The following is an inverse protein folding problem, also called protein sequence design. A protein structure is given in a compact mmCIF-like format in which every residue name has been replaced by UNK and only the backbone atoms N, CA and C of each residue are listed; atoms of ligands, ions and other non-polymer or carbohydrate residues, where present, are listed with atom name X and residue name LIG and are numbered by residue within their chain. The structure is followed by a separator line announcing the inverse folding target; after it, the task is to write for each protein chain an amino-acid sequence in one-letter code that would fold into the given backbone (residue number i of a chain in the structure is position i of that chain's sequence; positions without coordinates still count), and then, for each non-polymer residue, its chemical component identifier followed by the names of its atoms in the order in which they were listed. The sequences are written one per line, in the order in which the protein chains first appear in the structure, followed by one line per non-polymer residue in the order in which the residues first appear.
data_IF_288478593779
#
_entry.id   IF_288478593779
#
_cell.length_a   1.000
_cell.length_b   1.000
_cell.length_c   1.000
_cell.angle_alpha   90.00
_cell.angle_beta   90.00
_cell.angle_gamma   90.00
#
_symmetry.space_group_name_H-M   'P 1'
#
loop_
_entity.id
_entity.type
_entity.pdbx_description
1 polymer ?
#
# COMPACT_ATOMS: atom_id res chain seq x y z
N UNK A 1 -50.29 15.92 -15.35
CA UNK A 1 -48.62 15.42 -15.49
C UNK A 1 -48.27 15.26 -13.92
N UNK A 2 -48.69 14.12 -13.58
CA UNK A 2 -48.28 13.21 -12.46
C UNK A 2 -46.18 13.28 -12.40
N UNK A 3 -45.91 13.78 -11.11
CA UNK A 3 -44.09 13.89 -11.15
C UNK A 3 -44.40 12.27 -10.68
N UNK A 4 -43.84 11.91 -11.14
CA UNK A 4 -43.02 10.23 -10.52
C UNK A 4 -42.18 10.54 -9.49
N UNK A 5 -42.90 10.05 -8.25
CA UNK A 5 -41.48 10.09 -7.14
C UNK A 5 -39.67 9.61 -7.52
N UNK A 6 -39.26 10.51 -7.39
CA UNK A 6 -37.25 10.10 -7.74
C UNK A 6 -37.27 9.08 -6.24
N UNK A 7 -37.36 8.05 -7.09
CA UNK A 7 -36.54 6.72 -6.64
C UNK A 7 -34.92 6.98 -5.74
N UNK A 8 -35.02 6.95 -4.14
CA UNK A 8 -33.86 7.28 -3.17
C UNK A 8 -33.36 5.78 -3.87
N UNK A 9 -31.82 6.39 -4.76
CA UNK A 9 -30.79 5.68 -4.81
C UNK A 9 -29.73 5.51 -3.99
N UNK A 10 -30.03 4.61 -2.20
CA UNK A 10 -30.03 3.67 -1.56
C UNK A 10 -28.69 2.87 -1.90
N UNK A 11 -27.17 3.27 -2.40
CA UNK A 11 -26.39 2.39 -2.62
C UNK A 11 -26.29 1.24 -2.18
N UNK A 12 -26.09 -0.24 -2.06
CA UNK A 12 -26.63 -0.92 -1.22
C UNK A 12 -24.74 -1.08 -0.94
N UNK A 13 -25.05 -0.78 0.22
CA UNK A 13 -23.24 -0.24 1.17
C UNK A 13 -22.75 -1.57 1.51
N UNK A 14 -22.59 -2.75 1.06
CA UNK A 14 -22.09 -4.08 0.77
C UNK A 14 -22.33 -5.23 -0.16
N UNK A 15 -21.35 -5.48 -0.78
CA UNK A 15 -21.60 -6.89 -1.48
C UNK A 15 -22.11 -7.71 -0.03
N UNK A 16 -23.11 -8.05 0.14
CA UNK A 16 -23.42 -9.28 0.76
C UNK A 16 -22.63 -10.55 0.41
N UNK A 17 -22.69 -10.83 1.11
CA UNK A 17 -21.28 -13.07 1.20
C UNK A 17 -20.33 -12.86 0.43
N UNK A 18 -19.65 -12.03 0.79
CA UNK A 18 -17.83 -12.29 1.16
C UNK A 18 -17.38 -12.60 2.02
N UNK A 19 -16.95 -13.96 2.37
CA UNK A 19 -16.04 -14.40 3.67
C UNK A 19 -14.86 -13.49 3.55
N UNK A 20 -14.64 -12.50 4.96
CA UNK A 20 -13.91 -12.01 5.07
C UNK A 20 -12.48 -12.85 5.14
N UNK A 21 -11.38 -12.23 4.52
CA UNK A 21 -9.78 -13.02 4.43
C UNK A 21 -9.23 -12.21 5.96
N UNK A 22 -8.15 -13.03 6.09
CA UNK A 22 -7.24 -12.31 7.58
C UNK A 22 -6.58 -11.06 7.01
N UNK A 23 -6.69 -10.76 6.09
CA UNK A 23 -6.02 -9.42 5.44
C UNK A 23 -7.03 -8.28 5.58
N UNK A 24 -8.66 -8.25 5.60
CA UNK A 24 -9.40 -7.61 5.98
C UNK A 24 -9.48 -6.38 7.27
N UNK A 25 -9.71 -5.43 7.03
CA UNK A 25 -9.33 -4.66 7.99
C UNK A 25 -10.60 -4.90 9.22
N UNK A 26 -10.05 -4.92 10.67
CA UNK A 26 -11.10 -4.43 11.32
C UNK A 26 -12.02 -3.01 11.16
N UNK A 27 -13.09 -3.07 12.25
CA UNK A 27 -13.69 -1.71 12.25
C UNK A 27 -12.75 -0.84 12.70
N UNK A 28 -12.52 -1.23 14.19
CA UNK A 28 -11.35 -0.29 14.34
C UNK A 28 -10.40 -0.07 13.71
N UNK A 29 -9.62 -0.88 12.98
CA UNK A 29 -8.60 -0.11 11.65
C UNK A 29 -9.08 0.81 10.96
N UNK A 30 -10.62 0.24 10.41
CA UNK A 30 -10.91 0.88 9.65
C UNK A 30 -11.38 2.61 9.83
N UNK A 31 -11.82 2.49 11.03
CA UNK A 31 -11.83 3.89 11.30
C UNK A 31 -10.44 5.23 12.07
N UNK A 32 -9.38 4.02 12.16
CA UNK A 32 -8.32 5.21 11.93
C UNK A 32 -7.79 5.29 10.40
N UNK A 33 -8.15 4.61 9.57
CA UNK A 33 -7.99 4.80 8.16
C UNK A 33 -8.86 5.66 6.90
N UNK A 34 -10.20 5.41 7.75
CA UNK A 34 -10.65 6.18 6.89
C UNK A 34 -10.49 7.38 6.77
N UNK A 35 -10.44 8.32 7.69
CA UNK A 35 -10.61 10.06 7.63
C UNK A 35 -8.94 10.05 6.98
N UNK A 36 -8.08 9.63 6.48
CA UNK A 36 -6.67 9.49 6.09
C UNK A 36 -7.36 9.33 4.14
N UNK A 37 -8.52 8.74 3.89
CA UNK A 37 -9.08 8.81 2.49
C UNK A 37 -9.15 9.80 2.07
N UNK A 38 -8.59 10.05 0.87
CA UNK A 38 -9.01 11.53 0.16
C UNK A 38 -10.32 11.70 -0.21
N UNK A 39 -10.95 12.96 0.02
CA UNK A 39 -12.35 13.14 -0.71
C UNK A 39 -12.32 12.68 -1.53
N UNK A 40 -14.08 12.41 -1.90
CA UNK A 40 -14.20 12.71 -3.36
C UNK A 40 -14.19 13.12 -4.59
N UNK A 41 -14.05 13.69 -5.46
CA UNK A 41 -13.85 15.33 -6.34
C UNK A 41 -15.37 15.27 -6.21
N UNK A 42 -15.83 16.03 -5.81
CA UNK A 42 -17.65 16.64 -6.60
C UNK A 42 -17.41 18.03 -7.38
N UNK A 43 -16.08 18.36 -7.70
CA UNK A 43 -16.06 19.81 -8.52
C UNK A 43 -15.81 19.55 -9.47
N UNK A 44 -16.90 19.84 -10.69
CA UNK A 44 -16.86 20.10 -12.00
C UNK A 44 -17.46 18.28 -12.59
N UNK A 45 -18.63 17.76 -11.66
CA UNK A 45 -19.33 17.42 -12.87
C UNK A 45 -19.37 16.17 -13.34
N UNK A 46 -18.38 15.24 -12.70
CA UNK A 46 -17.80 13.84 -12.94
C UNK A 46 -19.02 13.00 -12.23
N UNK A 47 -18.53 11.72 -12.72
CA UNK A 47 -19.29 10.48 -11.85
C UNK A 47 -18.99 10.07 -10.32
N UNK A 48 -20.08 10.38 -9.66
CA UNK A 48 -19.47 9.79 -8.37
C UNK A 48 -19.39 8.75 -8.33
N UNK A 49 -18.33 8.90 -7.03
CA UNK A 49 -17.66 7.80 -6.86
C UNK A 49 -18.32 6.31 -6.05
N UNK A 50 -18.40 5.19 -6.75
CA UNK A 50 -19.04 5.03 -6.58
C UNK A 50 -18.72 3.27 -5.83
N UNK A 51 -17.39 3.39 -5.70
CA UNK A 51 -16.32 2.17 -5.36
C UNK A 51 -16.33 1.78 -3.94
N UNK A 52 -16.17 1.28 -3.01
CA UNK A 52 -15.95 1.32 -1.69
C UNK A 52 -14.10 1.10 -1.46
N UNK A 53 -13.95 2.73 -0.71
CA UNK A 53 -12.51 2.88 0.00
C UNK A 53 -12.02 1.59 0.37
N UNK A 54 -12.66 0.91 1.71
CA UNK A 54 -12.12 -0.13 2.21
C UNK A 54 -11.92 -1.16 1.55
N UNK A 55 -12.62 -1.62 0.57
CA UNK A 55 -12.69 -2.46 -0.48
C UNK A 55 -11.68 -2.59 -0.92
N UNK A 56 -10.71 -1.05 -1.12
CA UNK A 56 -9.84 -0.71 -2.22
C UNK A 56 -8.55 -1.43 -1.01
N UNK A 57 -8.59 -0.81 0.06
CA UNK A 57 -7.39 -0.59 1.11
C UNK A 57 -7.22 -2.09 1.58
N UNK A 58 -8.46 -3.26 1.77
CA UNK A 58 -8.69 -4.76 1.98
C UNK A 58 -7.57 -5.46 0.52
N UNK A 59 -8.10 -5.07 -0.60
CA UNK A 59 -7.81 -5.68 -1.75
C UNK A 59 -6.14 -5.28 -1.94
N UNK A 60 -5.51 -4.30 -1.59
CA UNK A 60 -4.31 -3.47 -1.41
C UNK A 60 -3.40 -4.30 -0.21
N UNK A 61 -4.04 -5.01 0.49
CA UNK A 61 -3.63 -5.22 1.80
C UNK A 61 -3.66 -6.99 1.63
N UNK A 62 -4.76 -7.31 0.98
CA UNK A 62 -4.27 -8.78 0.71
C UNK A 62 -3.58 -9.27 -0.85
N UNK A 63 -3.29 -7.80 -1.60
CA UNK A 63 -2.16 -8.37 -2.53
C UNK A 63 -0.70 -8.01 -1.52
N UNK A 64 -0.67 -7.02 -0.54
CA UNK A 64 0.84 -7.44 0.19
C UNK A 64 1.25 -8.74 0.65
N UNK A 65 0.29 -9.01 1.31
CA UNK A 65 -0.06 -10.18 2.13
C UNK A 65 0.70 -11.51 1.35
N UNK A 66 -0.25 -12.01 0.09
CA UNK A 66 0.12 -13.02 -0.63
C UNK A 66 1.17 -12.91 -1.81
N UNK A 67 1.45 -11.52 -1.98
CA UNK A 67 1.98 -11.28 -3.17
C UNK A 67 2.06 -12.02 -4.75
N UNK A 68 0.62 -12.03 -4.49
CA UNK A 68 0.32 -12.69 -5.56
C UNK A 68 0.27 -11.59 -6.89
N UNK A 69 0.55 -12.36 -8.19
CA UNK A 69 0.37 -10.98 -9.57
C UNK A 69 -1.16 -10.30 -9.45
N UNK A 70 -1.16 -9.12 -9.99
CA UNK A 70 -2.49 -8.16 -10.17
C UNK A 70 -3.62 -9.20 -11.09
N UNK A 71 -3.08 -10.15 -11.83
CA UNK A 71 -3.85 -11.03 -12.76
C UNK A 71 -4.38 -12.09 -11.67
N UNK A 72 -3.99 -12.16 -10.32
CA UNK A 72 -4.13 -13.21 -9.77
C UNK A 72 -5.18 -12.93 -8.57
N UNK A 73 -5.95 -11.76 -8.88
CA UNK A 73 -6.85 -11.00 -7.49
C UNK A 73 -7.64 -11.78 -7.56
N UNK A 74 -8.51 -12.47 -6.53
CA UNK A 74 -9.63 -12.89 -6.09
C UNK A 74 -10.82 -12.44 -7.13
N UNK A 75 -11.72 -13.04 -7.72
CA UNK A 75 -12.62 -12.03 -8.38
C UNK A 75 -14.28 -11.87 -6.94
N UNK A 76 -14.38 -11.92 -6.10
CA UNK A 76 -14.84 -11.76 -4.85
C UNK A 76 -14.50 -10.55 -4.34
N UNK A 77 -12.63 -9.81 -4.49
CA UNK A 77 -12.50 -8.78 -4.78
C UNK A 77 -12.70 -7.55 -5.36
N UNK A 78 -12.23 -6.29 -5.16
CA UNK A 78 -12.33 -5.18 -6.16
C UNK A 78 -11.82 -5.62 -7.61
N UNK A 79 -12.22 -5.17 -8.69
CA UNK A 79 -11.70 -5.35 -9.98
C UNK A 79 -10.03 -4.61 -9.98
N UNK A 80 -9.43 -5.41 -10.24
CA UNK A 80 -7.85 -5.04 -10.84
C UNK A 80 -7.33 -3.52 -10.84
N UNK A 81 -8.19 -3.18 -12.18
CA UNK A 81 -8.05 -2.16 -12.72
C UNK A 81 -8.49 -0.89 -12.31
N UNK A 82 -9.57 -0.67 -11.25
CA UNK A 82 -10.02 0.11 -10.16
C UNK A 82 -9.02 0.13 -9.07
N UNK A 83 -8.12 -1.28 -8.62
CA UNK A 83 -7.71 -0.90 -7.47
C UNK A 83 -6.32 -0.35 -7.75
N UNK A 84 -5.48 -0.43 -9.11
CA UNK A 84 -4.33 -0.12 -9.57
C UNK A 84 -4.50 1.19 -9.44
N UNK A 85 -5.72 2.05 -10.26
CA UNK A 85 -5.17 2.79 -10.26
C UNK A 85 -5.50 4.09 -9.46
N UNK A 86 -6.51 3.18 -8.06
CA UNK A 86 -6.04 4.26 -6.18
C UNK A 86 -4.69 3.55 -5.91
N UNK A 87 -4.73 2.44 -6.06
CA UNK A 87 -2.61 2.14 -5.61
C UNK A 87 -1.68 3.13 -6.30
N UNK A 88 -1.65 3.38 -7.41
CA UNK A 88 -0.71 4.05 -8.09
C UNK A 88 -1.07 5.77 -7.70
N UNK A 89 -2.36 5.73 -7.70
CA UNK A 89 -2.33 7.52 -6.99
C UNK A 89 -1.99 7.89 -5.41
N UNK A 90 -2.54 6.60 -4.83
CA UNK A 90 -2.13 6.76 -3.33
C UNK A 90 -0.09 6.78 -2.69
N UNK A 91 0.51 5.84 -3.88
CA UNK A 91 1.71 5.69 -3.66
C UNK A 91 2.17 7.48 -4.33
N UNK A 92 1.71 7.97 -5.31
CA UNK A 92 2.42 9.02 -5.74
C UNK A 92 2.02 9.93 -5.01
N UNK A 93 0.98 10.48 -4.20
CA UNK A 93 0.04 11.56 -3.29
C UNK A 93 0.94 11.33 -1.87
N UNK A 94 1.22 10.02 -1.22
CA UNK A 94 1.61 9.52 -0.16
C UNK A 94 0.33 9.39 0.91
N UNK A 95 -0.85 9.06 0.05
CA UNK A 95 -2.04 8.54 1.18
C UNK A 95 -1.76 6.90 1.41
N UNK A 96 -0.78 6.11 0.75
CA UNK A 96 -0.69 4.47 1.27
C UNK A 96 0.43 4.98 2.15
N UNK A 97 1.59 5.33 1.87
CA UNK A 97 2.72 5.93 3.25
C UNK A 97 1.72 6.74 4.87
N UNK A 98 0.86 7.44 4.26
CA UNK A 98 -0.34 7.44 5.60
C UNK A 98 -1.04 6.20 6.26
N UNK A 99 -1.69 5.96 5.32
CA UNK A 99 -2.66 4.43 5.89
C UNK A 99 -1.44 3.51 6.76
N UNK A 100 -0.33 2.82 6.19
CA UNK A 100 0.58 2.06 6.88
C UNK A 100 1.22 2.76 7.78
N UNK A 101 1.71 4.22 7.99
CA UNK A 101 2.13 4.67 9.22
C UNK A 101 1.08 4.90 10.24
N UNK A 102 -0.25 5.21 9.96
CA UNK A 102 -0.88 4.65 10.87
C UNK A 102 -1.62 3.59 11.73
N UNK A 103 -1.77 2.83 10.70
CA UNK A 103 -1.93 1.09 11.12
C UNK A 103 -0.51 0.57 12.13
N UNK A 104 0.70 1.10 12.01
CA UNK A 104 1.79 0.41 11.69
C UNK A 104 1.74 1.45 13.68
N UNK A 105 1.87 2.70 13.61
CA UNK A 105 1.40 3.27 15.06
C UNK A 105 0.53 2.64 16.02
N UNK A 106 -0.80 2.43 15.34
CA UNK A 106 -2.03 1.66 16.13
C UNK A 106 -1.56 0.66 17.03
N UNK A 107 -0.76 -0.44 16.06
CA UNK A 107 -0.60 -1.56 16.49
C UNK A 107 0.75 -2.10 17.56
N UNK A 108 1.58 -0.90 17.63
CA UNK A 108 2.61 -0.74 18.74
C UNK A 108 1.84 -0.34 19.62
N UNK A 109 1.38 0.30 19.93
CA UNK A 109 0.49 1.17 20.68
C UNK A 109 -0.81 0.02 21.30
N UNK A 110 -1.43 -0.44 20.55
CA UNK A 110 -1.89 -1.95 21.46
C UNK A 110 -0.83 -3.15 22.11
N UNK A 111 0.11 -3.14 21.18
CA UNK A 111 1.26 -4.16 21.52
C UNK A 111 2.19 -3.37 23.26
N UNK A 112 1.53 -2.02 23.65
CA UNK A 112 2.45 -1.68 24.74
C UNK A 112 3.59 -1.11 24.62
N UNK A 113 4.33 -0.50 23.00
CA UNK A 113 5.58 -0.13 22.80
C UNK A 113 4.49 1.47 22.49
N UNK A 114 6.30 1.89 22.40
CA UNK A 114 6.02 3.66 21.67
C UNK A 114 5.62 3.59 20.33
N UNK A 115 4.58 4.63 20.20
CA UNK A 115 4.62 4.86 18.71
C UNK A 115 5.12 4.98 17.58
N UNK A 116 6.71 5.52 17.78
CA UNK A 116 7.72 5.79 17.47
C UNK A 116 8.86 4.24 17.68
N UNK A 117 9.23 3.59 16.45
CA UNK A 117 10.58 3.06 16.92
C UNK A 117 11.69 3.70 17.38
N UNK A 118 12.37 2.88 18.37
CA UNK A 118 13.35 3.36 18.86
C UNK A 118 14.98 2.67 18.37
N UNK A 119 14.69 1.67 17.71
CA UNK A 119 15.48 1.00 17.19
C UNK A 119 15.33 0.24 15.42
N UNK A 120 16.18 0.51 14.80
CA UNK A 120 16.46 -0.08 13.70
C UNK A 120 17.50 -0.91 13.25
N UNK A 121 16.52 -1.99 12.66
CA UNK A 121 17.60 -2.92 12.02
C UNK A 121 18.21 -2.55 10.66
N UNK A 122 19.33 -2.52 9.73
CA UNK A 122 19.71 -2.00 9.08
C UNK A 122 20.70 -3.50 8.03
N UNK A 123 19.24 -3.81 7.34
CA UNK A 123 19.95 -5.07 6.76
C UNK A 123 20.50 -4.15 4.99
N UNK A 124 21.73 -4.85 4.57
CA UNK A 124 22.38 -4.76 3.40
C UNK A 124 22.33 -5.75 2.65
N UNK A 125 21.79 -5.55 0.98
CA UNK A 125 21.32 -6.79 0.25
C UNK A 125 22.73 -6.10 -1.05
N UNK A 126 22.97 -7.14 -1.41
CA UNK A 126 24.13 -7.28 -2.49
C UNK A 126 23.17 -7.54 -3.69
N UNK A 127 23.00 -7.25 -4.38
CA UNK A 127 21.96 -7.35 -6.08
C UNK A 127 22.79 -7.74 -7.25
N UNK A 128 22.96 -9.11 -7.68
CA UNK A 128 23.84 -9.16 -8.70
C UNK A 128 23.42 -8.29 -10.02
N UNK A 129 24.19 -7.29 -10.27
CA UNK A 129 23.68 -6.30 -12.26
C UNK A 129 24.51 -7.51 -13.51
N UNK A 130 23.63 -7.27 -14.12
CA UNK A 130 24.23 -8.08 -15.66
C UNK A 130 25.56 -7.46 -16.02
N UNK A 131 25.75 -8.43 -17.26
CA UNK A 131 27.14 -7.41 -17.61
C UNK A 131 27.60 -6.32 -18.64
N UNK A 132 26.04 -5.75 -18.69
CA UNK A 132 26.00 -4.27 -18.96
C UNK A 132 26.03 -3.33 -18.24
N UNK A 133 25.82 -3.51 -16.71
CA UNK A 133 25.60 -3.05 -15.78
C UNK A 133 25.52 -1.65 -15.15
N UNK A 134 26.26 -0.49 -15.69
CA UNK A 134 27.00 0.77 -15.88
C UNK A 134 27.90 1.08 -14.63
N UNK A 135 28.30 2.33 -14.36
CA UNK A 135 29.19 2.54 -13.94
C UNK A 135 29.35 2.63 -12.79
N UNK A 136 28.30 2.28 -12.12
CA UNK A 136 27.95 2.28 -10.07
C UNK A 136 27.74 0.89 -9.57
N UNK A 137 28.97 -0.33 -9.79
CA UNK A 137 28.92 -1.25 -9.65
C UNK A 137 30.61 -1.82 -8.60
N UNK A 138 30.17 -2.63 -8.17
CA UNK A 138 31.45 -2.89 -6.91
C UNK A 138 31.63 -4.81 -7.39
N UNK A 139 32.29 -4.63 -6.12
CA UNK A 139 32.36 -5.94 -5.91
C UNK A 139 32.27 -6.48 -4.06
N UNK A 140 31.29 -7.03 -3.71
CA UNK A 140 31.19 -7.19 -2.67
C UNK A 140 32.17 -8.66 -2.07
N UNK A 141 33.19 -8.76 -1.51
CA UNK A 141 34.33 -9.84 -1.17
C UNK A 141 33.77 -10.91 -0.33
N UNK A 142 32.91 -10.30 0.92
CA UNK A 142 31.88 -11.06 1.49
C UNK A 142 30.87 -12.23 0.96
N UNK A 143 30.35 -11.69 -0.05
CA UNK A 143 29.49 -12.72 -0.60
C UNK A 143 30.05 -13.06 -2.39
N UNK A 144 31.49 -12.66 -2.69
CA UNK A 144 31.80 -12.83 -3.64
C UNK A 144 30.99 -12.41 -4.88
N UNK A 145 30.29 -11.15 -4.68
CA UNK A 145 29.11 -10.93 -5.91
C UNK A 145 29.82 -9.61 -6.46
N UNK A 146 29.72 -9.49 -7.65
CA UNK A 146 29.76 -8.20 -8.58
C UNK A 146 28.69 -7.90 -8.70
N UNK A 147 27.87 -6.34 -8.16
CA UNK A 147 26.82 -5.83 -8.16
C UNK A 147 26.41 -4.46 -7.36
N UNK A 148 25.27 -3.95 -6.67
CA UNK A 148 24.95 -2.77 -6.45
C UNK A 148 24.69 -3.50 -5.17
N UNK A 149 25.06 -3.06 -3.88
CA UNK A 149 24.52 -2.79 -2.51
C UNK A 149 23.92 -1.88 -2.10
N UNK A 150 22.07 -2.61 -1.65
CA UNK A 150 20.97 -1.71 -1.45
C UNK A 150 21.07 -1.40 0.53
N UNK A 151 20.74 -0.70 0.56
CA UNK A 151 20.35 -0.59 2.29
C UNK A 151 19.66 0.17 2.89
N UNK A 152 18.73 -0.63 3.54
CA UNK A 152 17.46 -0.32 3.83
C UNK A 152 17.52 0.47 5.32
N UNK A 153 17.27 1.22 5.27
CA UNK A 153 17.07 1.88 6.73
C UNK A 153 15.68 2.37 6.91
N UNK A 154 15.51 1.32 8.19
CA UNK A 154 13.65 1.95 8.46
C UNK A 154 13.81 3.06 9.19
N UNK A 155 15.00 3.39 10.07
CA UNK A 155 14.81 5.10 10.93
C UNK A 155 14.02 6.16 10.12
N UNK A 156 14.50 6.33 8.34
CA UNK A 156 14.06 7.62 8.66
C UNK A 156 12.42 7.14 7.75
N UNK A 157 11.20 8.25 7.56
CA UNK A 157 10.19 8.43 6.81
C UNK A 157 9.96 8.23 5.46
N UNK A 158 11.41 8.11 4.94
CA UNK A 158 11.11 7.84 3.45
C UNK A 158 12.50 6.28 3.42
N UNK A 159 11.82 5.70 2.23
CA UNK A 159 12.94 4.33 2.02
C UNK A 159 13.58 5.14 1.22
N UNK A 160 14.92 5.52 2.22
CA UNK A 160 16.24 6.22 0.89
C UNK A 160 16.71 4.65 0.64
N UNK A 161 16.26 4.30 -0.63
CA UNK A 161 17.72 3.42 -1.10
C UNK A 161 18.54 4.42 -1.89
N UNK A 162 19.66 4.43 -1.13
CA UNK A 162 21.10 5.14 -1.15
C UNK A 162 21.71 4.23 -1.79
N UNK A 163 21.78 4.00 -2.97
CA UNK A 163 22.76 3.43 -3.79
C UNK A 163 24.13 3.92 -3.45
N UNK A 164 24.77 3.33 -2.54
CA UNK A 164 26.12 3.47 -2.73
C UNK A 164 27.17 2.61 -3.49
N UNK A 165 28.15 2.73 -4.32
CA UNK A 165 29.02 1.90 -4.89
C UNK A 165 29.81 0.95 -4.04
N UNK A 166 30.01 -0.31 -3.86
CA UNK A 166 30.97 -1.17 -3.40
C UNK A 166 32.42 -0.70 -3.22
N UNK A 167 32.90 -0.14 -2.22
CA UNK A 167 34.06 0.35 -2.54
C UNK A 167 35.22 -1.01 -3.23
N UNK A 168 35.96 -1.12 -3.59
CA UNK A 168 37.38 -1.64 -4.29
C UNK A 168 37.96 -2.48 -2.65
#
# INVERSE_FOLDING_TARGET
RSRRPRRSTAFPTTRRFRSAYDTDLTDEQWAIVEPLMPAAKTRHGGRPRTICMRGVVNTILYLNRTGCQWEMIPHDLLPKSSVYDYFAQWRDDGTLTAIVTALRTWIRVEDGREPTPSAACIDSQSVKTTEVGGDERGYDGGKKIKGRKRHLDRKSKRLNSSHKPIPY
#
